data_IF_763483717561
#
_entry.id   IF_763483717561
#
_cell.length_a   1.000
_cell.length_b   1.000
_cell.length_c   1.000
_cell.angle_alpha   90.00
_cell.angle_beta   90.00
_cell.angle_gamma   90.00
#
_symmetry.space_group_name_H-M   'P 1'
#
loop_
_entity.id
_entity.type
_entity.pdbx_description
1 polymer ?
#
# COMPACT_ATOMS: atom_id res chain seq x y z
N UNK A 1 15.60 7.28 12.95
CA UNK A 1 14.43 6.66 12.59
C UNK A 1 13.73 5.96 12.97
N UNK A 2 12.12 5.77 12.63
CA UNK A 2 11.06 5.52 13.52
C UNK A 2 10.54 4.16 12.90
N UNK A 3 11.13 3.03 13.73
CA UNK A 3 10.37 1.78 12.88
C UNK A 3 9.12 1.76 12.66
N UNK A 4 8.64 0.72 11.69
CA UNK A 4 6.84 0.09 11.30
C UNK A 4 7.01 -1.41 12.25
N UNK A 5 6.04 -1.66 12.82
CA UNK A 5 5.19 -2.91 13.02
C UNK A 5 4.18 -3.26 11.89
N UNK A 6 4.20 -4.62 11.46
CA UNK A 6 3.04 -5.39 10.82
C UNK A 6 2.28 -6.27 11.52
N UNK A 7 0.80 -5.70 11.78
CA UNK A 7 0.26 -6.54 12.79
C UNK A 7 -1.07 -7.16 11.90
N UNK A 8 -1.31 -8.23 12.05
CA UNK A 8 -2.50 -9.12 11.84
C UNK A 8 -3.96 -9.06 12.49
N UNK A 9 -4.64 -8.21 11.60
CA UNK A 9 -5.70 -6.86 11.83
C UNK A 9 -7.29 -7.80 11.70
N UNK A 10 -7.16 -8.98 11.46
CA UNK A 10 -8.66 -9.50 11.51
C UNK A 10 -9.22 -9.93 12.50
N UNK A 11 -8.72 -9.41 14.05
CA UNK A 11 -8.97 -9.52 15.47
C UNK A 11 -8.70 -8.45 16.19
N UNK A 12 -9.01 -8.15 17.08
CA UNK A 12 -8.52 -7.23 18.54
C UNK A 12 -8.64 -7.78 19.62
N UNK A 13 -7.50 -7.38 20.66
CA UNK A 13 -6.45 -6.83 19.71
C UNK A 13 -5.53 -7.32 18.75
N UNK A 14 -5.44 -6.38 17.82
CA UNK A 14 -4.52 -6.61 16.38
C UNK A 14 -3.11 -7.70 16.94
N UNK A 15 -2.45 -8.45 16.37
CA UNK A 15 -1.57 -9.47 16.73
C UNK A 15 -0.16 -8.69 15.92
N UNK A 16 1.02 -8.81 16.96
CA UNK A 16 2.29 -8.19 16.48
C UNK A 16 2.92 -9.31 15.95
N UNK A 17 3.44 -9.52 14.33
CA UNK A 17 4.05 -9.69 13.50
C UNK A 17 5.85 -9.45 13.34
N UNK A 18 5.93 -8.48 13.04
CA UNK A 18 7.47 -8.22 12.60
C UNK A 18 7.47 -6.75 13.04
N UNK A 19 8.59 -6.31 13.27
CA UNK A 19 9.60 -4.66 13.04
C UNK A 19 9.88 -4.97 11.88
N UNK A 20 10.41 -3.68 10.82
CA UNK A 20 10.66 -3.11 9.68
C UNK A 20 11.35 -1.64 9.59
N UNK A 21 11.85 -1.33 8.80
CA UNK A 21 12.78 -0.18 9.07
C UNK A 21 12.29 1.29 8.85
N UNK A 22 11.02 1.01 7.86
CA UNK A 22 10.08 2.03 7.31
C UNK A 22 8.97 1.28 7.15
N UNK A 23 8.31 2.48 6.68
CA UNK A 23 6.71 2.29 6.19
C UNK A 23 6.56 1.71 4.71
N UNK A 24 7.16 2.09 3.91
CA UNK A 24 7.59 1.16 2.82
C UNK A 24 7.45 -0.55 2.66
N UNK A 25 8.76 -0.52 3.37
CA UNK A 25 8.82 -2.27 4.02
C UNK A 25 7.42 -2.82 5.05
N UNK A 26 7.24 -1.93 5.90
CA UNK A 26 6.02 -2.52 6.80
C UNK A 26 5.02 -3.14 5.39
N UNK A 27 4.69 -1.82 4.80
CA UNK A 27 2.75 -2.02 3.45
C UNK A 27 3.83 -3.74 2.27
N UNK A 28 5.09 -3.58 2.23
CA UNK A 28 5.43 -4.87 1.32
C UNK A 28 5.28 -6.38 2.38
N UNK A 29 5.61 -6.01 3.33
CA UNK A 29 5.39 -7.10 4.30
C UNK A 29 4.54 -7.62 4.65
N UNK A 30 3.43 -6.63 4.47
CA UNK A 30 2.05 -6.49 5.20
C UNK A 30 1.30 -7.17 3.49
N UNK A 31 1.61 -7.37 2.42
CA UNK A 31 1.29 -7.41 1.09
C UNK A 31 1.43 -8.80 1.05
N UNK A 32 3.06 -9.51 1.03
CA UNK A 32 3.53 -10.48 0.84
C UNK A 32 2.97 -12.04 1.85
N UNK A 33 2.74 -10.97 2.82
CA UNK A 33 1.69 -12.16 4.06
C UNK A 33 0.45 -12.59 4.05
N UNK A 34 -0.54 -10.80 3.25
CA UNK A 34 -1.77 -11.55 2.48
C UNK A 34 -1.76 -12.30 1.59
N UNK A 35 -0.98 -12.18 0.69
CA UNK A 35 -0.77 -13.14 -0.59
C UNK A 35 -0.51 -14.41 -0.16
N UNK A 36 0.08 -14.79 0.85
CA UNK A 36 0.54 -16.07 1.75
C UNK A 36 -0.18 -16.77 2.43
N UNK A 37 -1.16 -15.69 3.27
CA UNK A 37 -2.02 -16.68 4.18
C UNK A 37 -3.00 -15.97 3.57
N UNK A 38 -4.25 -16.13 2.81
CA UNK A 38 -5.49 -15.64 2.03
C UNK A 38 -6.16 -15.43 3.12
N UNK A 39 -7.47 -14.94 3.14
CA UNK A 39 -8.06 -14.50 4.53
C UNK A 39 -7.60 -13.72 5.62
N UNK A 40 -6.49 -13.59 5.76
CA UNK A 40 -5.92 -12.86 7.06
C UNK A 40 -5.41 -11.48 6.26
N UNK A 41 -6.10 -10.54 7.30
CA UNK A 41 -5.51 -8.66 7.34
C UNK A 41 -4.24 -8.15 7.80
N UNK A 42 -3.58 -8.03 7.57
CA UNK A 42 -2.07 -6.90 7.69
C UNK A 42 -2.66 -5.39 7.59
N UNK A 43 -2.28 -5.15 8.91
CA UNK A 43 -2.33 -3.89 9.11
C UNK A 43 -0.53 -2.87 9.21
N UNK A 44 -0.58 -1.74 9.15
CA UNK A 44 1.09 -0.93 9.30
C UNK A 44 0.36 -0.18 10.83
N UNK A 45 1.97 -0.23 11.70
CA UNK A 45 1.64 0.69 13.06
C UNK A 45 3.18 1.48 12.78
N UNK A 46 2.89 2.78 12.96
CA UNK A 46 4.10 3.62 13.08
C UNK A 46 4.63 3.23 14.62
N UNK A 47 6.26 2.49 14.82
CA UNK A 47 6.75 2.45 16.11
C UNK A 47 6.91 0.83 16.29
N UNK A 48 7.49 0.21 17.72
CA UNK A 48 6.88 -0.93 17.59
C UNK A 48 5.61 -1.51 18.51
N UNK A 49 5.21 -2.38 17.87
CA UNK A 49 4.17 -2.96 18.60
C UNK A 49 4.10 -3.57 19.66
N UNK A 50 5.18 -3.70 20.97
CA UNK A 50 5.69 -4.18 22.06
C UNK A 50 4.56 -5.01 22.85
N UNK A 51 3.61 -4.08 22.47
CA UNK A 51 2.41 -4.33 23.74
C UNK A 51 0.98 -5.32 23.09
N UNK A 52 1.39 -5.66 21.93
CA UNK A 52 0.24 -6.20 21.46
C UNK A 52 0.65 -8.00 21.73
N UNK A 53 -0.29 -8.86 21.36
CA UNK A 53 0.00 -10.20 21.79
C UNK A 53 0.54 -11.16 20.42
N UNK A 54 1.38 -11.96 20.47
CA UNK A 54 1.96 -12.33 19.30
C UNK A 54 0.99 -13.17 18.01
N UNK A 55 1.74 -13.57 17.15
CA UNK A 55 0.86 -13.64 15.98
C UNK A 55 0.88 -15.15 15.77
N UNK A 56 0.25 -15.64 15.20
CA UNK A 56 0.54 -17.53 15.09
C UNK A 56 1.71 -17.71 14.72
N UNK A 57 2.61 -18.36 14.97
CA UNK A 57 3.72 -19.15 14.63
C UNK A 57 4.13 -19.14 13.61
N UNK A 58 3.13 -19.88 12.48
CA UNK A 58 3.39 -19.71 11.13
C UNK A 58 3.27 -18.57 10.52
N UNK A 59 2.80 -17.48 10.84
CA UNK A 59 3.20 -16.25 10.34
C UNK A 59 4.42 -15.54 10.62
N UNK A 60 4.61 -15.68 11.57
CA UNK A 60 5.86 -14.83 12.34
C UNK A 60 7.07 -15.40 11.56
N UNK A 61 7.07 -16.84 11.45
CA UNK A 61 8.14 -17.65 10.74
C UNK A 61 8.52 -17.53 9.19
N UNK A 62 6.84 -17.61 8.61
CA UNK A 62 7.04 -17.05 7.40
C UNK A 62 7.32 -15.36 7.34
N UNK A 63 7.15 -14.46 8.00
CA UNK A 63 7.37 -13.15 8.17
C UNK A 63 9.06 -13.34 7.75
N UNK A 64 9.94 -14.11 8.79
CA UNK A 64 10.91 -14.36 8.48
C UNK A 64 11.95 -15.03 7.55
N UNK A 65 10.91 -15.87 6.82
CA UNK A 65 11.50 -16.50 5.82
C UNK A 65 12.38 -15.91 4.65
N UNK A 66 13.39 -16.23 4.98
CA UNK A 66 14.66 -16.22 3.42
C UNK A 66 13.60 -15.78 2.13
N UNK A 67 12.36 -16.24 1.44
CA UNK A 67 12.31 -15.98 0.64
C UNK A 67 11.33 -14.79 0.54
N UNK A 68 10.61 -14.67 1.64
CA UNK A 68 9.83 -12.89 2.08
C UNK A 68 11.08 -12.01 2.52
N UNK A 69 11.96 -12.62 2.89
CA UNK A 69 13.13 -11.27 3.08
C UNK A 69 13.68 -11.00 1.55
N UNK A 70 13.61 -12.15 0.60
CA UNK A 70 14.48 -11.29 -0.76
C UNK A 70 13.56 -10.62 -1.16
N UNK A 71 12.06 -11.57 -1.19
CA UNK A 71 11.37 -10.48 -2.01
C UNK A 71 10.96 -9.20 -1.52
N UNK A 72 10.94 -8.73 -0.28
CA UNK A 72 10.70 -7.74 0.10
C UNK A 72 12.50 -6.43 -0.31
N UNK A 73 13.40 -7.03 -0.06
CA UNK A 73 14.47 -6.67 -0.18
C UNK A 73 14.36 -6.34 -1.72
N UNK A 74 14.08 -6.96 -2.97
CA UNK A 74 14.14 -6.69 -4.58
C UNK A 74 13.02 -5.20 -4.54
N UNK A 75 12.38 -5.76 -3.67
CA UNK A 75 10.65 -4.38 -3.95
C UNK A 75 11.34 -3.27 -3.76
N UNK A 76 11.85 -3.33 -2.51
CA UNK A 76 12.96 -1.88 -2.19
C UNK A 76 13.82 -1.50 -2.72
N UNK A 77 14.58 -2.43 -3.17
CA UNK A 77 15.56 -1.97 -4.38
C UNK A 77 14.75 -1.08 -5.37
N UNK A 78 13.89 -1.94 -5.87
CA UNK A 78 13.00 -1.61 -7.17
C UNK A 78 12.25 -0.13 -6.79
N UNK A 79 11.59 0.21 -5.78
CA UNK A 79 11.35 1.57 -5.22
C UNK A 79 12.29 2.35 -4.63
N UNK A 80 13.72 2.08 -4.67
CA UNK A 80 14.73 3.06 -4.07
C UNK A 80 14.70 4.33 -4.99
N UNK A 81 15.08 4.48 -6.37
CA UNK A 81 14.88 5.83 -7.30
C UNK A 81 13.89 6.55 -6.77
N UNK A 82 12.76 5.99 -7.16
CA UNK A 82 11.62 7.26 -6.34
C UNK A 82 11.35 7.62 -4.90
N UNK A 83 11.49 6.86 -4.46
CA UNK A 83 11.21 6.77 -3.24
C UNK A 83 12.19 6.21 -1.92
N UNK A 84 13.56 6.78 -1.95
CA UNK A 84 15.08 7.11 -1.69
C UNK A 84 14.17 6.75 0.23
N UNK A 85 13.31 7.53 0.85
CA UNK A 85 13.29 7.97 2.03
C UNK A 85 12.03 6.44 2.26
N UNK A 86 11.98 5.81 1.79
CA UNK A 86 11.04 4.55 2.17
C UNK A 86 9.46 4.91 2.43
N UNK A 87 8.95 5.81 1.92
CA UNK A 87 7.97 6.50 2.13
C UNK A 87 6.39 5.33 2.06
N UNK A 88 4.98 5.81 2.87
CA UNK A 88 4.36 4.60 2.12
C UNK A 88 3.85 5.08 0.67
N UNK A 89 3.54 4.34 0.60
CA UNK A 89 3.27 3.57 -1.06
C UNK A 89 1.35 4.06 -1.11
N UNK A 90 1.23 5.23 -1.94
CA UNK A 90 -0.18 4.89 -2.35
C UNK A 90 -0.65 4.97 -3.87
N UNK A 91 -1.83 4.22 -4.03
CA UNK A 91 -1.89 4.28 -5.21
C UNK A 91 -3.47 4.92 -5.61
N UNK A 92 -3.36 6.01 -6.67
CA UNK A 92 -4.34 6.68 -6.78
C UNK A 92 -5.17 6.35 -8.15
N UNK A 93 -6.35 6.34 -7.82
CA UNK A 93 -6.93 5.79 -9.07
C UNK A 93 -7.94 6.56 -9.53
N UNK A 94 -7.65 7.19 -11.04
CA UNK A 94 -9.11 7.56 -11.16
C UNK A 94 -10.15 7.17 -11.94
N UNK A 95 -11.03 7.66 -11.69
CA UNK A 95 -12.27 6.90 -12.41
C UNK A 95 -13.02 8.05 -13.19
N UNK A 96 -13.73 7.23 -14.16
CA UNK A 96 -14.60 8.41 -14.59
C UNK A 96 -16.09 8.71 -13.79
N UNK A 97 -16.83 10.08 -13.55
CA UNK A 97 -18.05 9.95 -13.03
C UNK A 97 -19.17 9.39 -14.19
N UNK A 98 -19.79 8.67 -13.70
CA UNK A 98 -21.56 7.90 -14.54
C UNK A 98 -22.32 9.46 -14.83
N UNK A 99 -22.22 10.42 -14.68
CA UNK A 99 -23.32 11.32 -14.14
C UNK A 99 -22.69 12.45 -15.45
N UNK A 100 -20.88 12.56 -15.30
CA UNK A 100 -20.72 13.53 -16.42
C UNK A 100 -19.42 12.69 -17.32
N UNK A 101 -19.19 13.48 -18.62
CA UNK A 101 -18.21 12.55 -18.91
C UNK A 101 -16.86 13.33 -18.43
N UNK A 102 -17.11 15.03 -17.88
CA UNK A 102 -16.13 15.67 -17.75
C UNK A 102 -15.72 15.61 -16.05
N UNK A 103 -16.04 14.81 -15.16
CA UNK A 103 -15.84 14.78 -14.07
C UNK A 103 -15.18 13.44 -13.91
N UNK A 104 -14.10 13.14 -12.71
CA UNK A 104 -13.09 12.13 -12.34
C UNK A 104 -13.19 12.07 -11.29
N UNK A 105 -13.73 11.19 -10.14
CA UNK A 105 -13.89 10.76 -9.15
C UNK A 105 -12.81 10.06 -9.25
N UNK A 106 -11.58 10.46 -7.62
CA UNK A 106 -10.57 9.90 -7.27
C UNK A 106 -10.89 8.53 -5.90
N UNK A 107 -10.16 8.00 -6.15
CA UNK A 107 -9.90 6.82 -4.74
C UNK A 107 -8.25 6.74 -4.84
N UNK A 108 -8.04 7.00 -3.46
CA UNK A 108 -6.20 6.08 -3.23
C UNK A 108 -6.23 5.19 -1.93
N UNK A 109 -5.70 4.28 -1.99
CA UNK A 109 -5.51 2.93 -1.22
C UNK A 109 -4.18 2.74 -1.27
N UNK A 110 -3.73 2.52 0.17
CA UNK A 110 -1.97 1.80 -0.13
C UNK A 110 -1.78 0.57 -0.64
N UNK A 111 -0.52 0.75 -0.59
CA UNK A 111 -0.14 -0.58 -1.32
C UNK A 111 0.01 -2.09 -1.38
N UNK A 112 -0.62 -2.12 0.36
CA UNK A 112 -0.76 -3.60 0.70
C UNK A 112 -1.91 -4.15 0.53
N UNK A 113 -3.27 -2.42 0.52
CA UNK A 113 -4.54 -2.66 0.18
C UNK A 113 -4.82 -3.79 -1.09
N UNK A 114 -4.48 -4.85 -0.82
CA UNK A 114 -4.66 -5.70 -2.42
C UNK A 114 -6.36 -5.86 -2.45
N UNK A 115 -6.97 -6.31 -2.18
CA UNK A 115 -8.40 -6.51 -2.07
C UNK A 115 -9.05 -4.87 -2.96
N UNK A 116 -8.94 -3.94 -2.00
CA UNK A 116 -9.35 -2.27 -2.77
C UNK A 116 -8.92 -1.83 -4.12
N UNK A 117 -7.77 -2.55 -3.88
CA UNK A 117 -6.86 -2.33 -5.45
C UNK A 117 -7.35 -3.05 -6.65
N UNK A 118 -7.22 -4.12 -6.52
CA UNK A 118 -7.84 -4.87 -7.50
C UNK A 118 -9.01 -4.57 -7.81
N UNK A 119 -10.26 -4.87 -6.84
CA UNK A 119 -11.69 -4.42 -7.24
C UNK A 119 -11.68 -2.92 -8.15
N UNK A 120 -10.95 -1.68 -7.45
CA UNK A 120 -10.94 -0.24 -7.99
C UNK A 120 -10.35 -0.66 -9.42
N UNK A 121 -9.34 -1.52 -9.90
CA UNK A 121 -8.43 -1.51 -11.23
C UNK A 121 -9.70 -1.80 -12.22
N UNK A 122 -10.42 -3.71 -11.39
CA UNK A 122 -11.16 -3.83 -12.47
C UNK A 122 -12.89 -3.52 -12.66
N UNK A 123 -12.65 -1.56 -12.05
CA UNK A 123 -13.61 -0.95 -11.94
C UNK A 123 -14.52 -0.82 -13.94
N UNK A 124 -15.14 -0.40 -14.24
CA UNK A 124 -15.82 -0.13 -15.90
C UNK A 124 -15.27 1.30 -15.92
N UNK A 125 -14.97 2.19 -15.04
CA UNK A 125 -14.70 3.53 -14.54
C UNK A 125 -13.54 3.76 -14.49
N UNK A 126 -12.53 2.88 -14.82
CA UNK A 126 -11.25 3.03 -14.37
C UNK A 126 -10.40 3.23 -15.58
N UNK A 127 -9.91 4.92 -15.50
CA UNK A 127 -9.53 5.20 -17.06
C UNK A 127 -7.60 5.39 -16.41
N UNK A 128 -7.47 5.15 -15.65
CA UNK A 128 -5.61 5.55 -14.98
C UNK A 128 -5.30 5.34 -13.23
N UNK A 129 -4.15 5.32 -12.94
CA UNK A 129 -3.41 5.38 -11.85
C UNK A 129 -2.17 6.19 -11.80
N UNK A 130 -1.88 6.87 -10.33
CA UNK A 130 -0.46 7.41 -10.47
C UNK A 130 -0.32 6.97 -9.32
N UNK A 131 0.74 7.07 -8.54
CA UNK A 131 1.71 6.68 -7.70
C UNK A 131 2.36 7.97 -6.62
N UNK A 132 1.69 7.62 -5.29
CA UNK A 132 1.96 8.58 -4.66
C UNK A 132 2.96 8.25 -2.92
N UNK A 133 3.90 8.79 -2.73
CA UNK A 133 4.99 8.11 -1.83
C UNK A 133 4.40 9.41 -0.61
N UNK A 134 4.26 8.97 0.90
CA UNK A 134 3.96 9.48 1.47
C UNK A 134 2.99 9.02 2.54
N UNK A 135 2.55 10.27 3.45
CA UNK A 135 1.22 9.76 4.49
C UNK A 135 -0.28 10.25 3.68
N UNK A 136 -0.79 9.64 4.30
CA UNK A 136 -2.18 9.78 3.59
C UNK A 136 -2.25 10.63 2.40
N UNK A 137 -2.54 10.63 0.87
CA UNK A 137 -2.53 11.90 0.49
C UNK A 137 -3.91 12.63 0.80
N UNK A 138 -3.79 14.33 0.70
CA UNK A 138 -4.54 14.95 0.79
C UNK A 138 -5.48 15.21 0.00
N UNK A 139 -6.49 15.91 -0.25
CA UNK A 139 -7.06 16.57 -1.57
C UNK A 139 -6.72 17.57 -2.42
N UNK A 140 -5.82 18.41 -1.72
CA UNK A 140 -5.08 18.94 -2.32
C UNK A 140 -3.36 18.07 -3.23
N UNK A 141 -3.29 17.47 -2.70
CA UNK A 141 -2.03 15.96 -3.27
C UNK A 141 -3.01 15.06 -4.54
N UNK A 142 -3.93 14.79 -4.08
CA UNK A 142 -4.93 14.67 -5.36
C UNK A 142 -5.40 15.12 -6.57
N UNK A 143 -5.50 16.59 -5.89
CA UNK A 143 -6.07 17.20 -7.28
C UNK A 143 -4.69 17.88 -8.01
N UNK A 144 -3.67 18.26 -7.18
CA UNK A 144 -2.14 18.22 -8.24
C UNK A 144 -2.51 16.79 -9.23
N UNK A 145 -2.45 15.47 -8.97
CA UNK A 145 -2.33 14.28 -9.19
C UNK A 145 -3.24 14.10 -10.56
N UNK A 146 -4.42 14.58 -10.42
CA UNK A 146 -5.40 14.78 -11.24
C UNK A 146 -5.00 15.54 -12.73
N UNK A 147 -4.63 16.70 -12.84
CA UNK A 147 -4.14 17.87 -13.22
C UNK A 147 -3.23 16.87 -13.79
N UNK A 148 -1.84 16.82 -13.61
CA UNK A 148 -0.69 15.97 -14.20
C UNK A 148 -1.38 14.74 -15.06
N UNK A 149 -2.36 14.05 -14.88
CA UNK A 149 -2.93 12.80 -14.96
C UNK A 149 -3.35 13.18 -16.73
N UNK A 150 -4.47 14.48 -16.45
CA UNK A 150 -4.78 15.00 -17.36
C UNK A 150 -4.16 15.11 -18.62
N UNK A 151 -3.24 16.10 -18.18
CA UNK A 151 -2.34 16.90 -19.16
C UNK A 151 -1.52 15.93 -19.66
N UNK A 152 -1.24 14.73 -19.05
CA UNK A 152 -0.47 13.32 -19.67
C UNK A 152 -1.12 12.65 -21.28
N UNK A 153 -2.73 12.87 -20.66
CA UNK A 153 -3.39 12.27 -21.76
C UNK A 153 -3.41 13.03 -23.11
N UNK A 154 -3.84 14.36 -22.97
CA UNK A 154 -3.75 15.44 -23.57
C UNK A 154 -2.24 14.86 -24.86
N UNK A 155 -1.42 14.92 -23.86
CA UNK A 155 -0.45 15.28 -24.88
C UNK A 155 -0.29 13.31 -25.80
N UNK A 156 -0.66 12.62 -25.42
CA UNK A 156 -0.80 11.51 -25.75
C UNK A 156 -2.14 11.19 -27.10
N UNK A 157 -2.82 12.04 -27.21
CA UNK A 157 -4.24 12.07 -27.64
C UNK A 157 -3.76 12.65 -29.35
#
# INVERSE_FOLDING_TARGET
MIPYSVLQSDHQPGAFVITVVSARAAQIYARLLAERFPGNKFAIQEGGAWGAPDCHPSIRDSARSFEVERLAATMLKRDAETNPEGLAKWHVYFLRRPDTAATTRCRAYADHDTPMRSRTFSSPDYIGTAIFYGDLPTPHDIGVMLEDFKASKEATA
#
